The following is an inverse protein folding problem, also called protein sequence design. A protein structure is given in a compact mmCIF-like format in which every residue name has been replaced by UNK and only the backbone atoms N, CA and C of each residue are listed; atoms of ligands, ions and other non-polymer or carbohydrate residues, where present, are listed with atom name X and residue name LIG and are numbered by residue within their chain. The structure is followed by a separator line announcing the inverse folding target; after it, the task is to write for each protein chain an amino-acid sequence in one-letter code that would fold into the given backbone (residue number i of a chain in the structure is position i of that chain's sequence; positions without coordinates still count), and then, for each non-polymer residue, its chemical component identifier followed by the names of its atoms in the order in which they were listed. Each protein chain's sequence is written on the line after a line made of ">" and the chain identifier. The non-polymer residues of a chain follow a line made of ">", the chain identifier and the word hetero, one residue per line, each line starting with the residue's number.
data_IF_874404808863
#
_entry.id   IF_874404808863
#
_cell.length_a   1.000
_cell.length_b   1.000
_cell.length_c   1.000
_cell.angle_alpha   90.00
_cell.angle_beta   90.00
_cell.angle_gamma   90.00
#
_symmetry.space_group_name_H-M   'P 1'
#
loop_
_entity.id
_entity.type
_entity.pdbx_description
1 polymer ?
#
# COMPACT_ATOMS: atom_id res chain seq x y z
N UNK A 1 25.18 -15.67 34.37
CA UNK A 1 23.45 -16.40 34.27
C UNK A 1 22.68 -15.52 33.14
N UNK A 2 22.04 -16.34 32.04
CA UNK A 2 21.17 -15.64 31.12
C UNK A 2 20.20 -15.42 32.00
N UNK A 3 19.17 -14.22 32.08
CA UNK A 3 17.96 -14.33 33.16
C UNK A 3 16.89 -15.32 32.27
N UNK A 4 16.52 -16.02 32.88
CA UNK A 4 14.83 -17.20 32.73
C UNK A 4 13.68 -16.26 31.53
N UNK A 5 13.81 -15.15 32.07
CA UNK A 5 12.70 -14.32 31.08
C UNK A 5 13.41 -13.72 29.90
N UNK A 6 14.66 -13.73 29.85
CA UNK A 6 15.16 -13.65 28.50
C UNK A 6 15.33 -14.54 27.26
N UNK A 7 15.42 -16.05 28.19
CA UNK A 7 15.48 -17.52 27.42
C UNK A 7 14.13 -17.59 27.11
N UNK A 8 12.89 -17.16 27.76
CA UNK A 8 11.71 -17.36 27.55
C UNK A 8 11.33 -16.33 26.06
N UNK A 9 11.65 -15.17 26.07
CA UNK A 9 11.33 -14.45 25.47
C UNK A 9 11.95 -14.46 23.63
N UNK A 10 13.22 -15.34 23.78
CA UNK A 10 13.93 -15.99 23.06
C UNK A 10 13.19 -17.11 21.92
N UNK A 11 13.02 -17.76 22.85
CA UNK A 11 12.07 -19.40 22.73
C UNK A 11 10.45 -18.84 21.88
N UNK A 12 9.65 -17.83 22.57
CA UNK A 12 8.65 -16.85 21.50
C UNK A 12 9.51 -16.33 20.11
N UNK A 13 10.19 -15.66 20.49
CA UNK A 13 10.37 -14.97 18.83
C UNK A 13 10.73 -16.07 17.99
N UNK A 14 11.69 -17.11 18.46
CA UNK A 14 11.54 -18.21 17.56
C UNK A 14 10.89 -18.78 17.07
N UNK A 15 10.14 -19.47 17.83
CA UNK A 15 8.95 -19.94 17.69
C UNK A 15 8.05 -18.97 16.97
N UNK A 16 7.77 -18.03 16.95
CA UNK A 16 7.40 -16.77 15.81
C UNK A 16 7.59 -16.85 14.70
N UNK A 17 9.39 -16.82 14.31
CA UNK A 17 9.64 -16.80 13.16
C UNK A 17 9.49 -18.12 12.56
N UNK A 18 9.82 -19.03 13.30
CA UNK A 18 9.56 -20.55 12.61
C UNK A 18 8.27 -20.66 12.00
N UNK A 19 7.01 -20.23 12.72
CA UNK A 19 5.35 -19.91 11.93
C UNK A 19 5.26 -19.31 10.93
N UNK A 20 6.37 -17.66 11.02
CA UNK A 20 6.31 -17.25 9.64
C UNK A 20 6.65 -17.99 8.40
N UNK A 21 7.78 -18.36 8.66
CA UNK A 21 8.19 -19.02 7.46
C UNK A 21 7.72 -20.05 7.19
N UNK A 22 6.73 -20.85 8.43
CA UNK A 22 6.26 -22.35 7.58
C UNK A 22 5.11 -21.84 6.89
N UNK A 23 4.24 -20.96 7.42
CA UNK A 23 2.91 -19.87 6.86
C UNK A 23 3.15 -19.73 5.29
N UNK A 24 4.33 -18.56 5.07
CA UNK A 24 4.46 -18.29 3.83
C UNK A 24 5.08 -19.30 2.67
N UNK A 25 5.68 -20.71 3.22
CA UNK A 25 5.80 -21.83 2.81
C UNK A 25 4.53 -22.27 2.27
N UNK A 26 3.81 -22.78 2.81
CA UNK A 26 2.59 -23.14 3.19
C UNK A 26 1.77 -22.27 2.18
N UNK A 27 1.89 -21.14 2.07
CA UNK A 27 0.63 -20.28 1.01
C UNK A 27 1.16 -20.63 -0.30
N UNK A 28 2.65 -19.91 -0.47
CA UNK A 28 3.30 -20.55 -2.17
C UNK A 28 3.30 -21.88 -2.09
N UNK A 29 3.14 -22.64 -1.32
CA UNK A 29 3.10 -24.69 -2.14
C UNK A 29 1.86 -24.60 -2.40
N UNK A 30 0.49 -23.99 -1.95
CA UNK A 30 -0.88 -24.08 -2.01
C UNK A 30 -1.51 -23.37 -3.22
N UNK A 31 -0.38 -22.07 -3.16
CA UNK A 31 -1.15 -21.10 -4.40
C UNK A 31 -0.42 -21.15 -6.09
N UNK A 32 0.83 -22.16 -5.76
CA UNK A 32 1.15 -23.05 -7.24
C UNK A 32 0.43 -23.95 -8.15
N UNK A 33 0.02 -22.52 -9.12
CA UNK A 33 -0.25 -23.85 -9.88
C UNK A 33 0.14 -23.30 -11.23
N UNK A 34 1.17 -24.64 -11.99
CA UNK A 34 1.79 -24.63 -12.90
C UNK A 34 1.40 -23.92 -14.40
N UNK A 35 -0.10 -24.04 -14.38
CA UNK A 35 -0.87 -22.75 -15.58
C UNK A 35 -0.94 -21.50 -15.66
N UNK A 36 -0.44 -21.09 -14.26
CA UNK A 36 -0.95 -19.59 -14.14
C UNK A 36 0.72 -18.93 -13.60
N UNK A 37 1.25 -18.36 -14.27
CA UNK A 37 2.70 -17.75 -13.91
C UNK A 37 2.40 -16.39 -13.19
N UNK A 38 2.86 -16.12 -11.92
CA UNK A 38 2.92 -14.84 -11.22
C UNK A 38 2.08 -14.96 -10.53
N UNK A 39 0.79 -15.03 -10.51
CA UNK A 39 -0.40 -14.55 -9.56
C UNK A 39 -0.32 -15.81 -8.23
N UNK A 40 0.59 -16.59 -8.25
CA UNK A 40 0.56 -17.44 -7.06
C UNK A 40 1.38 -17.32 -5.81
N UNK A 41 2.26 -16.10 -6.42
CA UNK A 41 3.04 -15.44 -5.08
C UNK A 41 1.96 -13.86 -4.40
N UNK A 42 1.58 -13.28 -5.35
CA UNK A 42 0.45 -12.46 -4.91
C UNK A 42 -0.40 -12.72 -3.97
N UNK A 43 -0.93 -14.05 -4.36
CA UNK A 43 -2.23 -15.13 -3.73
C UNK A 43 -1.54 -15.55 -2.26
N UNK A 44 -0.33 -15.86 -2.63
CA UNK A 44 0.24 -16.21 -1.00
C UNK A 44 0.61 -15.23 0.15
N UNK A 45 1.05 -14.07 -0.68
CA UNK A 45 1.22 -12.73 -0.25
C UNK A 45 -0.35 -12.31 0.87
N UNK A 46 -0.97 -12.21 -0.15
CA UNK A 46 -2.40 -11.66 0.10
C UNK A 46 -2.78 -12.47 1.21
N UNK A 47 -3.07 -13.90 1.19
CA UNK A 47 -2.96 -14.93 2.29
C UNK A 47 -2.84 -14.39 3.84
N UNK A 48 -0.88 -14.04 3.64
CA UNK A 48 -0.15 -14.50 4.50
C UNK A 48 -0.53 -12.83 5.32
N UNK A 49 -0.39 -12.13 4.61
CA UNK A 49 -0.84 -10.71 5.43
C UNK A 49 -2.49 -10.64 6.27
N UNK A 50 -3.30 -11.22 5.04
CA UNK A 50 -4.62 -11.40 5.57
C UNK A 50 -4.79 -11.85 7.33
N UNK A 51 -3.54 -12.82 7.52
CA UNK A 51 -3.36 -13.81 8.49
C UNK A 51 -3.36 -12.85 9.77
N UNK A 52 -2.14 -12.40 9.25
CA UNK A 52 -1.51 -11.45 10.63
C UNK A 52 -1.77 -9.37 10.35
N UNK A 53 -2.03 -9.09 9.68
CA UNK A 53 -2.40 -8.01 9.70
C UNK A 53 -3.93 -7.81 9.12
N UNK A 54 -4.37 -8.49 8.26
CA UNK A 54 -6.15 -8.31 8.10
C UNK A 54 -7.29 -8.11 9.53
N UNK A 55 -8.18 -7.89 9.53
CA UNK A 55 -8.84 -6.95 10.33
C UNK A 55 -8.56 -5.23 10.39
N UNK A 56 -7.27 -4.75 9.97
CA UNK A 56 -6.86 -3.28 10.18
C UNK A 56 -6.91 -2.93 8.87
N UNK A 57 -6.65 -3.69 8.08
CA UNK A 57 -6.58 -3.51 6.90
C UNK A 57 -7.16 -4.31 5.71
N UNK A 58 -8.02 -4.07 4.84
CA UNK A 58 -8.47 -4.62 3.94
C UNK A 58 -7.86 -5.42 2.77
N UNK A 59 -7.29 -5.93 2.47
CA UNK A 59 -6.14 -7.04 1.58
C UNK A 59 -6.40 -7.73 0.42
N UNK A 60 -6.30 -7.09 -1.42
CA UNK A 60 -6.67 -7.19 -2.23
C UNK A 60 -5.61 -7.61 -3.46
N UNK A 61 -6.46 -8.08 -3.94
CA UNK A 61 -4.54 -8.84 -5.53
C UNK A 61 -5.45 -7.95 -6.31
N UNK A 62 -3.71 -7.83 -7.27
CA UNK A 62 -4.41 -7.07 -8.77
C UNK A 62 -5.49 -6.08 -8.76
N UNK A 63 -5.19 -5.13 -8.14
CA UNK A 63 -5.97 -3.91 -7.64
C UNK A 63 -5.22 -2.54 -8.52
N UNK A 64 -5.96 -2.16 -9.22
CA UNK A 64 -5.54 -0.47 -9.59
C UNK A 64 -5.59 0.00 -8.83
N UNK A 65 -5.13 1.20 -8.95
CA UNK A 65 -5.08 2.89 -8.01
C UNK A 65 -5.73 3.59 -9.28
N UNK A 66 -6.42 4.93 -7.57
CA UNK A 66 -7.08 5.97 -8.79
C UNK A 66 -6.96 6.56 -7.66
N UNK A 67 -6.18 7.84 -8.32
CA UNK A 67 -5.99 9.30 -7.45
C UNK A 67 -7.33 10.22 -7.78
N UNK A 68 -7.27 11.03 -6.97
CA UNK A 68 -8.29 12.60 -6.59
C UNK A 68 -8.29 13.14 -8.15
N UNK A 69 -7.25 13.36 -8.45
CA UNK A 69 -7.00 14.00 -10.00
C UNK A 69 -7.16 13.64 -10.68
N UNK A 70 -7.50 11.97 -11.45
CA UNK A 70 -7.23 10.64 -12.42
C UNK A 70 -5.69 10.97 -12.85
N UNK A 71 -4.68 11.66 -12.48
CA UNK A 71 -3.78 11.54 -13.24
C UNK A 71 -3.02 10.29 -12.97
N UNK A 72 -3.83 9.16 -12.57
CA UNK A 72 -3.33 7.69 -12.68
C UNK A 72 -3.66 7.20 -14.42
N UNK A 73 -4.81 7.78 -14.13
CA UNK A 73 -4.84 7.24 -15.70
C UNK A 73 -3.86 7.74 -16.72
N UNK A 74 -3.39 8.86 -16.62
CA UNK A 74 -2.52 9.57 -17.51
C UNK A 74 -0.95 9.02 -17.50
N UNK A 75 -0.63 8.74 -16.17
CA UNK A 75 0.85 8.03 -15.99
C UNK A 75 0.99 6.68 -16.09
N UNK A 76 -0.22 5.95 -16.20
CA UNK A 76 -0.29 4.59 -16.08
C UNK A 76 -1.02 3.94 -17.22
N UNK A 77 -0.21 2.91 -18.25
CA UNK A 77 -1.09 1.88 -18.95
C UNK A 77 -2.07 1.18 -18.30
N UNK A 78 -2.60 0.74 -19.09
CA UNK A 78 -3.86 -0.08 -18.47
C UNK A 78 -3.03 -1.44 -17.78
N UNK A 79 -2.55 -2.11 -17.96
CA UNK A 79 -1.59 -2.64 -17.74
C UNK A 79 -0.76 -3.06 -16.78
N UNK A 80 0.05 -1.33 -16.59
CA UNK A 80 0.91 -1.13 -15.72
C UNK A 80 0.51 -0.40 -14.32
N UNK A 81 -0.56 -0.06 -13.80
CA UNK A 81 -1.20 0.22 -12.96
C UNK A 81 -1.81 -0.96 -11.79
N UNK A 82 -1.89 -2.54 -12.69
CA UNK A 82 -2.21 -3.36 -11.71
C UNK A 82 -1.21 -3.52 -11.17
N UNK A 83 -1.34 -3.08 -9.66
CA UNK A 83 -0.63 -3.56 -8.43
C UNK A 83 -1.01 -5.44 -7.69
N UNK A 84 -0.36 -5.82 -7.58
CA UNK A 84 -0.06 -7.29 -7.08
C UNK A 84 -1.04 -7.30 -5.83
N UNK A 85 -0.57 -6.74 -4.72
CA UNK A 85 -1.37 -6.43 -3.56
C UNK A 85 -1.83 -4.81 -3.07
N UNK A 86 -2.69 -4.60 -2.57
CA UNK A 86 -3.38 -3.53 -2.15
C UNK A 86 -3.85 -3.64 -0.84
N UNK A 87 -3.30 -3.04 -0.02
CA UNK A 87 -4.10 -2.97 1.65
C UNK A 87 -4.79 -1.78 1.71
N UNK A 88 -6.03 -1.47 2.12
CA UNK A 88 -6.66 -0.53 2.10
C UNK A 88 -7.29 -0.15 3.47
N UNK A 89 -8.12 0.81 3.71
CA UNK A 89 -8.23 0.89 5.19
C UNK A 89 -9.75 0.57 5.00
N UNK A 90 -10.14 0.07 6.31
CA UNK A 90 -11.14 -0.53 6.46
C UNK A 90 -12.46 0.89 6.03
N UNK A 91 -12.17 1.46 6.78
CA UNK A 91 -13.10 2.79 6.71
C UNK A 91 -12.84 3.50 5.84
N UNK A 92 -12.56 3.83 4.68
CA UNK A 92 -12.27 4.06 3.69
C UNK A 92 -14.36 3.66 2.59
N UNK A 93 -14.43 5.28 2.24
CA UNK A 93 -15.71 5.46 1.49
C UNK A 93 -15.44 6.22 0.52
N UNK A 94 -15.66 5.32 -0.86
CA UNK A 94 -15.86 4.22 -0.79
C UNK A 94 -14.58 3.48 -1.16
N UNK A 95 -14.48 2.18 -1.10
CA UNK A 95 -13.13 1.13 -0.70
C UNK A 95 -12.67 0.95 -2.04
N UNK A 96 -14.11 0.52 -2.98
CA UNK A 96 -14.23 0.18 -4.50
C UNK A 96 -14.60 1.47 -5.10
N UNK A 97 -13.90 2.12 -6.44
CA UNK A 97 -14.49 2.81 -7.25
C UNK A 97 -15.78 2.07 -8.24
N UNK A 98 -14.53 1.19 -8.69
CA UNK A 98 -15.53 0.08 -9.77
C UNK A 98 -14.82 -1.38 -9.90
N UNK A 99 -15.44 -1.83 -10.30
CA UNK A 99 -14.57 -3.51 -10.73
C UNK A 99 -15.05 -3.39 -12.16
N UNK A 100 -13.72 -3.56 -13.33
CA UNK A 100 -14.01 -4.00 -14.53
C UNK A 100 -12.82 -4.96 -14.69
N UNK A 101 -13.44 -6.16 -15.90
CA UNK A 101 -12.40 -7.27 -16.21
C UNK A 101 -11.81 -7.85 -15.25
N UNK A 102 -12.19 -7.86 -14.22
CA UNK A 102 -11.44 -8.30 -12.98
C UNK A 102 -10.32 -8.34 -12.52
N UNK A 103 -10.22 -6.52 -12.94
CA UNK A 103 -9.19 -5.84 -11.88
C UNK A 103 -10.17 -4.90 -11.00
N UNK A 104 -9.79 -4.75 -9.68
CA UNK A 104 -10.74 -3.42 -8.98
C UNK A 104 -9.81 -2.47 -8.75
N UNK A 105 -10.55 -1.12 -8.51
CA UNK A 105 -10.33 -0.06 -8.61
C UNK A 105 -10.49 0.58 -7.15
N UNK A 106 -9.07 1.04 -6.39
CA UNK A 106 -9.18 1.72 -4.98
C UNK A 106 -9.30 2.75 -5.17
N UNK A 107 -9.54 3.52 -4.37
CA UNK A 107 -8.83 5.15 -4.51
C UNK A 107 -7.64 5.10 -3.57
N UNK A 108 -6.88 5.87 -4.13
CA UNK A 108 -5.22 5.80 -3.56
C UNK A 108 -5.36 6.05 -2.46
N UNK A 109 -5.86 7.42 -1.82
CA UNK A 109 -5.97 7.91 -0.41
C UNK A 109 -6.25 6.98 0.55
N UNK A 110 -7.64 6.21 0.45
CA UNK A 110 -8.04 5.34 0.99
C UNK A 110 -6.84 3.94 0.99
N UNK A 111 -5.38 3.97 0.39
CA UNK A 111 -4.43 2.65 0.44
C UNK A 111 -4.11 3.53 1.57
N UNK A 112 -3.52 2.13 2.19
CA UNK A 112 -2.80 1.62 3.45
C UNK A 112 -1.00 1.78 2.77
N UNK A 113 -1.10 0.87 2.17
CA UNK A 113 0.31 0.18 1.32
C UNK A 113 -0.14 -0.17 0.51
N UNK A 114 0.94 -0.47 -0.48
CA UNK A 114 1.37 -1.79 -1.69
C UNK A 114 2.02 -2.62 -1.59
N UNK A 115 1.65 -3.44 -2.22
CA UNK A 115 3.57 -4.60 -2.15
C UNK A 115 3.62 -5.02 -3.92
N UNK A 116 4.94 -4.52 -4.23
CA UNK A 116 5.00 -5.93 -5.58
C UNK A 116 5.10 -7.08 -5.30
N UNK A 117 5.14 -7.73 -6.18
CA UNK A 117 5.64 -9.27 -5.48
C UNK A 117 6.69 -10.42 -6.93
N UNK A 118 7.68 -10.28 -6.90
CA UNK A 118 8.05 -11.62 -7.78
C UNK A 118 8.52 -12.67 -6.92
N UNK A 119 8.95 -13.88 -7.84
CA UNK A 119 9.40 -14.94 -7.26
C UNK A 119 11.27 -14.83 -7.17
N UNK A 120 11.52 -14.04 -7.93
CA UNK A 120 13.30 -13.25 -7.88
C UNK A 120 13.94 -12.15 -7.76
N UNK A 121 14.36 -11.64 -7.12
CA UNK A 121 15.28 -10.35 -7.27
C UNK A 121 16.42 -10.44 -8.17
N UNK A 122 16.14 -9.65 -9.51
CA UNK A 122 16.80 -9.17 -10.55
C UNK A 122 17.20 -8.25 -10.75
N UNK A 123 18.44 -7.78 -10.79
CA UNK A 123 18.21 -5.79 -11.55
C UNK A 123 17.47 -5.11 -12.08
N UNK A 124 17.18 -6.18 -12.86
CA UNK A 124 16.02 -5.82 -13.78
C UNK A 124 14.40 -5.46 -13.15
N UNK A 125 14.27 -6.26 -12.60
CA UNK A 125 12.66 -6.85 -11.50
C UNK A 125 12.91 -5.80 -10.68
N UNK A 126 14.17 -5.28 -10.13
CA UNK A 126 13.76 -4.24 -9.12
C UNK A 126 13.87 -2.77 -9.76
N UNK A 127 14.51 -2.78 -10.97
CA UNK A 127 14.45 -1.48 -11.37
C UNK A 127 12.56 -1.02 -12.48
N UNK A 128 12.33 -1.82 -12.61
CA UNK A 128 11.08 -2.38 -13.05
C UNK A 128 10.08 -2.19 -12.20
N UNK A 129 10.37 -2.68 -10.95
CA UNK A 129 9.26 -1.94 -10.06
C UNK A 129 8.93 -1.08 -9.47
N UNK A 130 10.58 -0.44 -9.12
CA UNK A 130 11.09 1.22 -8.74
C UNK A 130 10.43 2.03 -9.54
N UNK A 131 10.59 1.52 -11.07
CA UNK A 131 9.72 2.73 -11.80
C UNK A 131 8.25 2.99 -11.81
N UNK A 132 8.17 2.20 -11.29
CA UNK A 132 6.86 1.82 -11.21
C UNK A 132 6.14 1.96 -9.68
N UNK A 133 6.28 1.79 -8.85
CA UNK A 133 6.25 2.36 -7.56
C UNK A 133 6.88 4.13 -7.72
N UNK A 134 7.68 4.26 -8.35
CA UNK A 134 8.22 5.85 -8.08
C UNK A 134 7.01 6.67 -8.85
N UNK A 135 6.08 6.37 -9.87
CA UNK A 135 5.12 6.90 -10.58
C UNK A 135 3.82 7.01 -9.71
N UNK A 136 3.98 6.41 -8.53
CA UNK A 136 3.12 6.07 -7.64
C UNK A 136 3.52 7.46 -6.51
N UNK A 137 4.30 7.46 -6.62
CA UNK A 137 4.88 8.92 -5.65
C UNK A 137 4.71 10.51 -6.37
N UNK A 138 4.38 10.05 -7.83
CA UNK A 138 3.62 11.59 -8.29
C UNK A 138 2.64 11.63 -8.33
N UNK A 139 1.60 10.53 -7.58
CA UNK A 139 0.33 10.97 -7.66
C UNK A 139 -0.22 10.90 -6.18
N UNK A 140 0.95 10.94 -5.04
CA UNK A 140 1.04 10.69 -3.48
C UNK A 140 0.89 12.58 -2.99
N UNK A 141 -0.31 12.78 -2.43
CA UNK A 141 -0.39 14.01 -1.75
C UNK A 141 0.33 13.74 -0.60
N UNK A 142 0.77 15.19 -0.29
CA UNK A 142 0.60 15.52 1.05
C UNK A 142 -0.05 15.15 2.01
N UNK A 143 -0.42 14.53 3.25
CA UNK A 143 -1.22 14.80 4.18
C UNK A 143 -2.40 13.82 3.37
N UNK A 144 -2.21 13.13 2.60
CA UNK A 144 -3.58 12.31 1.91
C UNK A 144 -4.30 11.66 2.71
N UNK A 145 -3.94 10.89 3.87
CA UNK A 145 -4.63 10.78 4.85
C UNK A 145 -5.54 11.22 5.80
N UNK A 146 -5.43 12.69 5.63
CA UNK A 146 -6.56 13.58 6.32
C UNK A 146 -5.96 13.26 8.08
N UNK A 147 -7.00 13.68 8.78
CA UNK A 147 -6.86 13.52 10.15
C UNK A 147 -6.53 12.21 10.61
N UNK A 148 -5.34 12.16 10.97
CA UNK A 148 -4.76 10.89 11.70
C UNK A 148 -4.79 11.29 13.26
N UNK A 149 -4.70 10.00 13.87
CA UNK A 149 -4.23 9.85 15.33
C UNK A 149 -2.85 9.06 15.02
N UNK A 150 -1.78 9.78 15.21
CA UNK A 150 -0.78 8.94 15.04
C UNK A 150 0.08 9.16 16.24
N UNK A 151 1.10 8.56 16.29
CA UNK A 151 2.52 8.73 16.99
C UNK A 151 3.67 9.66 16.48
N UNK A 152 4.40 9.67 17.09
CA UNK A 152 5.87 10.06 16.45
C UNK A 152 6.56 9.29 15.57
N UNK A 153 5.71 7.89 15.48
CA UNK A 153 6.68 6.77 14.51
C UNK A 153 5.70 6.58 13.43
N UNK A 154 4.71 7.48 13.18
CA UNK A 154 4.11 7.07 11.48
C UNK A 154 4.12 7.63 10.64
N UNK A 155 3.95 7.15 9.31
CA UNK A 155 4.37 8.30 7.79
C UNK A 155 2.92 8.86 7.77
N UNK A 156 2.82 9.61 6.96
CA UNK A 156 1.41 9.97 6.18
C UNK A 156 1.31 9.89 4.73
N UNK A 157 2.04 8.73 4.81
CA UNK A 157 1.74 8.63 2.91
C UNK A 157 1.87 6.44 2.87
N UNK A 158 1.52 6.73 1.38
CA UNK A 158 1.18 5.12 1.23
C UNK A 158 2.65 4.39 1.22
N UNK A 159 2.85 3.19 2.32
CA UNK A 159 3.98 2.47 2.56
C UNK A 159 4.04 1.45 0.85
N UNK A 160 5.47 1.35 0.65
CA UNK A 160 5.65 1.28 -1.08
C UNK A 160 6.63 0.23 -0.65
N UNK A 161 5.93 -1.54 -0.78
CA UNK A 161 7.07 -2.15 -0.48
C UNK A 161 7.37 -3.57 -1.68
N UNK A 162 8.25 -4.17 -1.88
CA UNK A 162 8.79 -4.79 -2.81
C UNK A 162 9.04 -6.35 -2.21
N UNK A 163 8.50 -7.01 -2.49
CA UNK A 163 8.50 -8.44 -1.96
C UNK A 163 9.54 -9.97 -2.77
N UNK A 164 10.46 -9.88 -2.93
CA UNK A 164 10.89 -10.86 -3.25
C UNK A 164 11.18 -12.20 -2.74
N UNK A 165 10.24 -13.65 -3.43
CA UNK A 165 11.10 -14.79 -2.36
C UNK A 165 12.56 -15.17 -2.50
N UNK A 166 13.12 -15.15 -3.49
CA UNK A 166 14.35 -15.63 -3.57
C UNK A 166 15.27 -14.35 -4.16
N UNK A 167 16.89 -14.42 -4.14
CA UNK A 167 17.54 -13.59 -5.06
C UNK A 167 19.06 -13.61 -5.03
N UNK A 168 19.23 -15.71 -4.81
CA UNK A 168 20.35 -15.57 -4.59
C UNK A 168 21.44 -15.60 -5.68
N UNK A 169 21.16 -14.85 -7.12
CA UNK A 169 22.08 -14.37 -8.08
C UNK A 169 22.35 -12.96 -8.16
N UNK A 170 21.97 -12.16 -7.39
CA UNK A 170 22.36 -10.44 -7.29
C UNK A 170 23.23 -10.34 -6.11
N UNK A 171 24.00 -9.34 -6.57
CA UNK A 171 25.28 -8.80 -5.52
C UNK A 171 24.26 -7.75 -5.11
N UNK A 172 24.66 -7.43 -3.63
CA UNK A 172 23.41 -6.81 -2.08
C UNK A 172 24.23 -5.72 -2.83
N UNK A 173 25.54 -5.21 -3.26
CA UNK A 173 25.94 -4.04 -3.21
C UNK A 173 25.23 -3.00 -3.99
N UNK A 174 25.07 -3.81 -5.59
CA UNK A 174 24.61 -2.93 -6.57
C UNK A 174 22.64 -2.52 -6.16
N UNK A 175 21.81 -4.22 -5.42
CA UNK A 175 20.41 -3.70 -4.49
C UNK A 175 20.97 -2.57 -4.15
N UNK A 176 21.63 -2.22 -3.48
CA UNK A 176 21.42 -0.62 -2.60
C UNK A 176 21.88 0.43 -3.15
N UNK A 177 23.15 0.56 -4.40
CA UNK A 177 22.97 1.14 -4.83
C UNK A 177 21.65 1.96 -6.19
N UNK A 178 21.13 0.64 -6.57
CA UNK A 178 19.74 0.79 -7.30
C UNK A 178 18.63 1.35 -6.47
N UNK A 179 18.68 0.84 -5.08
CA UNK A 179 17.51 1.92 -3.99
C UNK A 179 18.02 3.23 -3.59
N UNK A 180 19.39 3.49 -3.51
CA UNK A 180 19.67 4.40 -3.38
C UNK A 180 19.78 5.44 -4.11
N UNK A 181 19.48 5.10 -5.11
CA UNK A 181 19.63 6.27 -6.53
C UNK A 181 17.94 6.61 -7.09
N UNK A 182 16.96 5.24 -6.24
CA UNK A 182 15.79 5.57 -6.08
C UNK A 182 14.80 5.68 -4.82
N UNK A 183 15.02 6.63 -3.96
CA UNK A 183 15.15 6.87 -2.58
C UNK A 183 13.64 7.41 -2.45
N UNK A 184 12.84 8.11 -3.35
CA UNK A 184 11.48 7.97 -3.50
C UNK A 184 10.95 7.09 -3.88
N UNK A 185 11.22 6.12 -4.63
CA UNK A 185 9.74 4.94 -5.35
C UNK A 185 9.87 3.79 -4.44
N UNK A 186 10.38 3.59 -2.62
CA UNK A 186 10.36 2.39 -2.03
C UNK A 186 10.44 2.67 -0.37
N UNK A 187 9.40 1.77 -0.11
CA UNK A 187 9.77 2.05 2.01
C UNK A 187 10.41 0.58 2.15
N UNK A 188 10.13 -0.48 1.59
CA UNK A 188 10.45 -1.43 2.44
C UNK A 188 10.53 -3.19 1.27
N UNK A 189 11.68 -3.79 1.98
CA UNK A 189 12.37 -4.90 0.72
C UNK A 189 12.75 -6.04 1.48
N UNK A 190 11.01 -6.86 0.92
CA UNK A 190 11.26 -8.22 2.06
C UNK A 190 12.12 -9.37 0.88
N UNK A 191 12.97 -9.73 1.68
CA UNK A 191 13.66 -10.99 1.08
C UNK A 191 13.35 -12.58 1.49
N UNK A 192 12.34 -12.88 1.35
CA UNK A 192 11.49 -14.12 1.98
C UNK A 192 12.36 -15.31 2.30
N UNK A 193 12.92 -15.80 1.35
CA UNK A 193 13.60 -17.08 1.87
C UNK A 193 14.48 -17.35 2.62
N UNK A 194 15.63 -15.99 2.38
CA UNK A 194 16.25 -15.60 3.45
C UNK A 194 16.16 -14.81 4.78
N UNK A 195 15.01 -14.49 4.53
CA UNK A 195 14.53 -13.98 6.36
C UNK A 195 14.47 -12.37 6.64
N UNK A 196 15.02 -11.81 5.45
CA UNK A 196 15.74 -10.60 5.43
C UNK A 196 14.79 -9.43 5.21
N UNK A 197 15.08 -8.36 5.33
CA UNK A 197 14.47 -7.17 5.41
C UNK A 197 15.41 -5.59 4.75
N UNK A 198 15.40 -5.13 3.95
CA UNK A 198 15.89 -3.68 4.02
C UNK A 198 14.68 -2.71 3.76
N UNK A 199 15.14 -1.95 4.80
CA UNK A 199 14.10 -1.15 5.03
C UNK A 199 14.58 0.71 4.78
N UNK A 200 14.06 1.51 4.31
CA UNK A 200 14.59 3.00 3.91
C UNK A 200 14.70 4.04 4.86
N UNK A 201 15.56 4.17 5.41
CA UNK A 201 15.96 5.59 6.06
C UNK A 201 15.19 6.12 6.89
N UNK A 202 14.46 6.91 5.97
CA UNK A 202 12.92 7.45 6.49
C UNK A 202 12.21 7.43 7.34
N UNK A 203 11.49 5.96 7.08
CA UNK A 203 10.68 5.33 7.65
C UNK A 203 11.21 5.26 9.60
N UNK A 204 9.70 5.59 10.03
CA UNK A 204 9.95 5.79 11.39
C UNK A 204 10.42 4.74 12.16
N UNK A 205 11.22 4.64 13.46
CA UNK A 205 11.45 3.51 14.26
C UNK A 205 12.81 3.43 13.40
N UNK A 206 13.23 3.38 12.29
CA UNK A 206 14.99 2.98 11.86
C UNK A 206 16.12 4.15 12.93
N UNK A 207 15.55 4.81 13.60
CA UNK A 207 16.57 5.85 14.12
C UNK A 207 16.86 5.53 15.94
N UNK A 208 15.84 4.80 16.35
CA UNK A 208 16.08 5.26 17.85
C UNK A 208 16.77 4.32 18.37
N UNK A 209 17.00 4.93 19.74
CA UNK A 209 18.32 4.54 20.53
C UNK A 209 18.46 3.13 20.77
N UNK A 210 16.95 2.36 20.86
CA UNK A 210 15.93 1.66 21.55
C UNK A 210 15.97 0.45 20.65
N UNK A 211 16.18 0.56 19.03
CA UNK A 211 16.34 -0.43 17.87
C UNK A 211 17.24 -0.75 18.13
N UNK A 212 17.10 -2.50 18.34
CA UNK A 212 19.18 -3.03 18.30
C UNK A 212 19.24 -3.65 16.72
N UNK A 213 18.73 -2.59 15.46
CA UNK A 213 18.87 -2.60 14.20
C UNK A 213 19.61 -1.93 13.82
N UNK A 214 19.61 -0.49 14.66
CA UNK A 214 20.39 0.85 14.34
C UNK A 214 21.57 0.73 14.04
N UNK A 215 22.23 0.22 15.02
CA UNK A 215 23.67 0.14 14.82
C UNK A 215 24.65 -0.57 14.19
N UNK A 216 24.11 -1.82 13.64
CA UNK A 216 25.11 -3.01 12.78
C UNK A 216 24.47 -3.21 11.77
N UNK A 217 24.05 -2.98 11.17
CA UNK A 217 23.49 -3.20 9.72
C UNK A 217 22.93 -1.66 8.80
N UNK A 218 23.66 -0.47 8.84
CA UNK A 218 23.23 0.66 8.33
C UNK A 218 24.37 0.34 6.90
N UNK A 219 24.16 0.64 5.92
CA UNK A 219 24.87 1.50 5.07
C UNK A 219 25.26 2.95 5.33
N UNK A 220 26.39 3.41 4.26
CA UNK A 220 27.20 4.80 4.28
C UNK A 220 25.68 5.38 3.68
N UNK A 221 24.62 5.17 3.33
CA UNK A 221 23.66 5.86 2.91
C UNK A 221 22.57 5.91 3.70
N UNK A 222 22.33 5.13 4.73
CA UNK A 222 21.03 5.33 5.38
C UNK A 222 20.26 3.76 5.63
N UNK A 223 20.45 3.10 4.74
CA UNK A 223 19.31 1.78 4.39
C UNK A 223 19.86 0.62 5.93
N UNK A 224 18.66 0.59 6.17
CA UNK A 224 18.79 -0.37 7.33
C UNK A 224 18.82 -1.76 6.70
N UNK A 225 19.80 -2.95 6.94
CA UNK A 225 19.14 -3.98 6.45
C UNK A 225 19.15 -5.27 7.69
N UNK A 226 18.02 -6.31 7.53
CA UNK A 226 18.11 -6.74 8.78
C UNK A 226 17.29 -8.28 8.72
N UNK A 227 18.09 -9.42 9.70
CA UNK A 227 17.59 -10.50 9.30
C UNK A 227 16.08 -10.53 10.57
N UNK A 228 15.49 -11.82 10.36
CA UNK A 228 14.13 -11.84 10.84
C UNK A 228 13.02 -11.09 9.88
N UNK A 229 13.25 -11.01 8.65
CA UNK A 229 12.90 -9.93 7.83
C UNK A 229 11.41 -9.83 7.76
N UNK A 230 10.42 -11.36 8.09
CA UNK A 230 9.29 -11.47 7.53
C UNK A 230 8.43 -10.87 8.87
N UNK A 231 9.75 -11.00 10.45
CA UNK A 231 8.62 -10.23 11.91
C UNK A 231 9.08 -8.48 11.53
N UNK A 232 10.12 -8.19 11.24
CA UNK A 232 10.47 -6.87 10.85
C UNK A 232 9.10 -6.14 9.89
N UNK A 233 8.92 -6.74 8.80
CA UNK A 233 7.91 -6.28 7.50
C UNK A 233 6.43 -6.83 8.53
N UNK A 234 5.69 -7.12 8.97
CA UNK A 234 4.91 -7.03 10.07
C UNK A 234 4.47 -6.14 11.13
N UNK A 235 6.40 -5.84 11.38
CA UNK A 235 6.28 -4.81 12.23
C UNK A 235 6.04 -3.39 12.01
N UNK A 236 6.81 -3.02 10.78
CA UNK A 236 6.48 -1.75 9.93
C UNK A 236 5.42 -1.71 9.53
N UNK A 237 4.29 -2.44 8.99
CA UNK A 237 3.16 -2.53 8.11
C UNK A 237 2.38 -1.99 9.32
N UNK A 238 2.36 -2.37 10.92
CA UNK A 238 1.73 -2.23 12.00
C UNK A 238 1.78 -1.19 12.80
N UNK A 239 2.80 -0.76 12.71
CA UNK A 239 3.39 0.78 13.22
C UNK A 239 3.43 2.31 12.75
N UNK A 240 3.94 1.64 11.61
CA UNK A 240 4.45 2.94 10.18
C UNK A 240 2.99 3.76 9.95
N UNK A 241 1.76 3.05 9.77
CA UNK A 241 0.82 3.62 9.11
C UNK A 241 -0.05 4.21 10.36
N UNK A 242 -0.57 5.61 10.34
CA UNK A 242 -1.32 5.95 10.46
C UNK A 242 -3.00 5.41 10.96
N UNK A 243 -3.25 5.18 11.39
CA UNK A 243 -5.42 4.96 11.38
C UNK A 243 -5.91 5.94 11.56
N UNK A 244 -6.90 6.59 10.28
CA UNK A 244 -7.51 7.55 10.27
C UNK A 244 -8.91 7.15 10.81
N UNK A 245 -9.41 7.34 11.32
CA UNK A 245 -10.93 7.11 11.51
C UNK A 245 -12.16 7.23 11.20
N UNK A 246 -11.61 7.88 9.48
CA UNK A 246 -12.75 8.54 8.56
C UNK A 246 -12.08 8.38 7.37
N UNK A 247 -12.16 7.96 5.96
CA UNK A 247 -11.28 8.34 4.54
C UNK A 247 -12.33 8.33 4.31
N UNK A 248 -12.87 9.63 3.84
CA UNK A 248 -13.55 9.69 2.34
C UNK A 248 -12.88 9.84 1.13
N UNK A 249 -13.20 9.26 0.26
CA UNK A 249 -12.22 8.76 -1.44
C UNK A 249 -13.74 8.84 -2.22
N UNK A 250 -14.32 9.78 -2.59
CA UNK A 250 -15.64 9.19 -3.42
C UNK A 250 -14.75 10.63 -4.57
N UNK A 251 -14.21 11.77 -3.95
CA UNK A 251 -13.08 12.46 -5.18
C UNK A 251 -13.01 11.95 -6.47
N UNK A 252 -12.35 10.97 -6.48
CA UNK A 252 -12.19 10.10 -8.24
C UNK A 252 -13.97 9.76 -8.68
N UNK A 253 -14.48 9.57 -8.14
CA UNK A 253 -16.06 8.73 -8.51
C UNK A 253 -16.49 10.70 -9.15
N UNK A 254 -16.43 11.71 -8.38
CA UNK A 254 -17.20 12.99 -8.63
C UNK A 254 -16.15 13.22 -10.12
N UNK A 255 -14.91 13.04 -10.28
CA UNK A 255 -13.66 13.47 -11.35
C UNK A 255 -14.36 13.21 -12.21
N UNK A 256 -14.30 11.92 -11.98
CA UNK A 256 -15.34 11.23 -13.46
C UNK A 256 -16.61 11.68 -13.88
N UNK A 257 -17.15 11.33 -13.22
CA UNK A 257 -18.78 12.04 -13.20
C UNK A 257 -18.74 13.35 -14.21
N UNK A 258 -17.85 14.69 -13.30
CA UNK A 258 -17.87 15.57 -13.91
C UNK A 258 -17.19 15.83 -15.52
N UNK A 259 -15.77 14.73 -15.63
CA UNK A 259 -15.46 15.07 -16.80
C UNK A 259 -16.28 14.25 -18.07
N UNK A 260 -16.82 13.02 -17.33
CA UNK A 260 -18.18 12.37 -18.13
C UNK A 260 -19.21 13.30 -18.70
N UNK A 261 -19.42 14.23 -18.03
CA UNK A 261 -20.80 15.23 -17.97
C UNK A 261 -19.75 16.35 -19.13
N UNK A 262 -19.11 16.73 -19.22
CA UNK A 262 -18.36 17.72 -19.69
C UNK A 262 -18.39 16.91 -21.41
N UNK A 263 -18.34 15.90 -21.70
CA UNK A 263 -18.26 15.14 -22.57
C UNK A 263 -19.32 14.89 -23.40
N UNK A 264 -20.29 14.84 -22.48
CA UNK A 264 -21.93 14.29 -23.16
C UNK A 264 -22.64 15.89 -23.29
N UNK A 265 -22.60 17.10 -22.64
CA UNK A 265 -23.11 18.22 -22.54
C UNK A 265 -24.64 17.88 -21.74
N UNK A 266 -24.66 16.41 -20.76
CA UNK A 266 -25.99 16.11 -20.28
C UNK A 266 -25.32 16.07 -19.05
N UNK A 267 -26.15 16.82 -17.90
CA UNK A 267 -26.39 16.69 -16.80
C UNK A 267 -27.18 16.25 -16.30
N UNK A 268 -27.10 15.29 -15.61
CA UNK A 268 -28.57 14.70 -14.52
C UNK A 268 -29.18 16.01 -14.28
N UNK A 269 -30.68 16.02 -14.64
CA UNK A 269 -31.65 17.02 -14.10
C UNK A 269 -31.25 17.12 -12.85
N UNK A 270 -30.88 18.45 -12.16
CA UNK A 270 -31.04 18.92 -10.90
C UNK A 270 -29.70 18.72 -10.72
N UNK A 271 -28.53 18.61 -11.51
CA UNK A 271 -27.47 18.70 -11.00
C UNK A 271 -26.56 19.95 -11.47
N UNK A 272 -26.08 20.75 -11.06
CA UNK A 272 -25.05 22.08 -12.03
C UNK A 272 -24.15 21.49 -11.61
N UNK A 273 -23.44 22.30 -12.89
CA UNK A 273 -21.69 21.89 -12.83
C UNK A 273 -21.09 22.94 -11.99
N UNK A 274 -21.90 24.44 -11.22
CA UNK A 274 -21.12 25.01 -10.72
C UNK A 274 -20.86 24.05 -8.95
N UNK A 275 -22.24 23.56 -8.79
CA UNK A 275 -21.88 22.97 -7.51
C UNK A 275 -21.18 21.68 -7.34
N UNK A 276 -20.40 20.61 -8.63
CA UNK A 276 -19.79 19.87 -8.24
C UNK A 276 -18.13 20.28 -8.20
N UNK A 277 -18.26 21.59 -9.40
CA UNK A 277 -17.27 22.26 -9.04
C UNK A 277 -16.71 22.72 -7.30
N UNK A 278 -17.64 23.33 -6.88
CA UNK A 278 -18.19 23.62 -5.23
C UNK A 278 -17.58 22.92 -4.34
N UNK A 279 -17.92 21.51 -4.91
CA UNK A 279 -17.73 20.48 -4.14
C UNK A 279 -16.34 19.49 -4.24
N UNK A 280 -16.09 19.89 -5.36
CA UNK A 280 -14.69 19.29 -5.31
C UNK A 280 -13.62 20.07 -4.91
N UNK A 281 -13.79 21.69 -5.57
CA UNK A 281 -12.85 22.27 -4.51
C UNK A 281 -12.74 22.12 -3.21
N UNK A 282 -14.00 21.78 -2.07
CA UNK A 282 -14.33 21.98 -1.11
C UNK A 282 -13.51 20.66 -0.47
N UNK A 283 -13.77 19.54 -0.98
CA UNK A 283 -13.05 18.25 -0.96
C UNK A 283 -11.60 18.68 -1.07
N UNK A 284 -10.73 19.07 -1.81
CA UNK A 284 -10.10 19.04 -2.23
C UNK A 284 -8.69 20.34 -1.24
N UNK A 285 -9.19 20.95 -0.68
CA UNK A 285 -8.77 22.00 0.35
C UNK A 285 -8.91 21.54 1.96
N UNK A 286 -9.67 20.01 2.15
CA UNK A 286 -10.02 19.43 2.91
C UNK A 286 -11.02 19.76 3.78
N UNK A 287 -11.50 20.41 3.17
CA UNK A 287 -12.68 20.71 4.31
C UNK A 287 -13.73 19.49 4.35
N UNK A 288 -14.08 19.10 5.35
CA UNK A 288 -15.43 18.15 5.60
C UNK A 288 -16.27 18.75 5.21
N UNK A 289 -16.92 17.62 4.01
CA UNK A 289 -18.41 17.87 3.29
C UNK A 289 -19.55 16.71 3.90
N UNK A 290 -20.47 16.94 4.48
CA UNK A 290 -21.00 15.91 4.50
C UNK A 290 -21.38 14.92 3.99
N UNK A 291 -22.14 13.87 3.97
CA UNK A 291 -22.28 12.96 2.67
C UNK A 291 -23.47 13.02 2.35
N UNK A 292 -24.76 13.85 3.09
CA UNK A 292 -25.73 13.90 3.01
C UNK A 292 -25.76 15.08 1.91
N UNK A 293 -24.90 16.09 2.16
CA UNK A 293 -24.48 17.24 0.87
C UNK A 293 -24.55 16.75 -0.21
N UNK A 294 -23.26 15.98 -0.37
CA UNK A 294 -22.80 14.70 -1.64
C UNK A 294 -24.01 14.40 -1.91
N UNK A 295 -24.89 13.57 -1.73
CA UNK A 295 -25.77 12.35 -1.59
C UNK A 295 -26.98 13.53 -2.17
N UNK A 296 -27.36 15.00 -2.06
CA UNK A 296 -28.21 15.57 -2.31
C UNK A 296 -27.81 16.39 -3.46
N UNK A 297 -26.46 16.35 -4.41
CA UNK A 297 -25.58 16.76 -5.07
C UNK A 297 -25.98 15.95 -6.14
N UNK A 298 -25.58 14.43 -5.91
CA UNK A 298 -25.61 13.46 -6.65
C UNK A 298 -27.37 12.94 -7.11
N UNK A 299 -27.76 13.32 -6.53
CA UNK A 299 -29.62 12.96 -7.11
C UNK A 299 -30.05 11.77 -6.79
N UNK A 300 -29.99 11.12 -5.47
CA UNK A 300 -29.98 10.23 -4.63
C UNK A 300 -31.46 10.29 -4.24
N UNK A 301 -32.29 10.81 -4.18
CA UNK A 301 -34.08 11.13 -3.97
C UNK A 301 -34.59 9.77 -4.39
N UNK A 302 -34.35 8.74 -3.20
CA UNK A 302 -35.48 7.70 -3.64
C UNK A 302 -36.94 8.55 -2.12
N UNK A 303 -37.33 9.75 -2.72
CA UNK A 303 -38.32 10.14 -2.26
C UNK A 303 -39.40 10.62 -3.22
N UNK A 304 -39.94 10.21 -4.37
CA UNK A 304 -40.83 10.29 -5.54
C UNK A 304 -41.74 9.04 -5.02
N UNK A 305 -42.83 8.78 -4.00
CA UNK A 305 -44.14 8.08 -4.38
C UNK A 305 -44.85 8.01 -3.03
N UNK A 306 -45.53 9.12 -3.39
CA UNK A 306 -46.58 9.28 -2.51
C UNK A 306 -47.21 10.63 -2.59
#
# INVERSE_FOLDING_TARGET
>A
MVNQSEKVEQELLNGLRNRLRSRWKEYRKQSYNPNTKGGAYEQALAKFLRDYVGGSYDIRTRTAVIDDDLKALELFSPAQNEIDVVASFPQSKPQVVFESEGMTWAPYNGVAFICEVKSTLTTTALREDLEKTGKLSEIEREGGLGVSIGGETTVDYQLKCLVYDDYDSVDMNTVYEILDDNSNAWDLVLLVENDQLIAHPDLPFTETVSNPLYYKNKTDSGIVHTPNGLIWFLSYLSVSIDYPPTITTVNPILQMIHRESIRTNFLPDGVSLERLEELAENLSEGESIPIEEVEKTLGTNEEQDE
#
